data_IF_111712640211
#
_entry.id   IF_111712640211
#
_cell.length_a   1.000
_cell.length_b   1.000
_cell.length_c   1.000
_cell.angle_alpha   90.00
_cell.angle_beta   90.00
_cell.angle_gamma   90.00
#
_symmetry.space_group_name_H-M   'P 1'
#
loop_
_entity.id
_entity.type
_entity.pdbx_description
1 polymer ?
#
# COMPACT_ATOMS: atom_id res chain seq x y z
N UNK A 1 3.17 10.24 19.02
CA UNK A 1 3.13 9.25 18.23
C UNK A 1 2.29 8.11 18.36
N UNK A 2 1.54 7.69 18.08
CA UNK A 2 0.59 6.15 18.28
C UNK A 2 1.74 5.08 18.12
N UNK A 3 1.31 3.50 18.92
CA UNK A 3 2.26 2.50 18.59
C UNK A 3 1.55 1.77 18.07
N UNK A 4 2.33 1.40 16.83
CA UNK A 4 1.66 -0.15 15.80
C UNK A 4 0.62 -0.50 17.02
N UNK A 5 -0.55 -0.91 15.59
CA UNK A 5 -1.53 -1.25 15.43
C UNK A 5 -1.19 -2.64 15.34
N UNK A 6 -1.66 -4.05 16.11
CA UNK A 6 -1.53 -5.23 15.46
C UNK A 6 -3.03 -5.81 15.08
N UNK A 7 -2.96 -6.57 13.84
CA UNK A 7 -3.82 -6.42 13.12
C UNK A 7 -4.22 -8.43 13.51
N UNK A 8 -2.97 -8.85 13.07
CA UNK A 8 -2.80 -10.60 13.33
C UNK A 8 -1.66 -10.66 13.89
N UNK A 9 -1.18 -11.62 13.86
CA UNK A 9 0.48 -12.13 14.63
C UNK A 9 1.84 -11.37 13.54
N UNK A 10 1.09 -11.79 12.55
CA UNK A 10 2.25 -10.79 11.45
C UNK A 10 2.02 -9.64 10.65
N UNK A 11 0.86 -9.23 10.90
CA UNK A 11 0.22 -7.73 10.43
C UNK A 11 0.15 -7.15 11.36
N UNK A 12 0.59 -5.73 10.76
CA UNK A 12 0.58 -4.37 11.50
C UNK A 12 0.18 -3.44 10.65
N UNK A 13 -0.22 -2.39 11.63
CA UNK A 13 -0.45 -0.68 10.81
C UNK A 13 0.23 0.10 11.91
N UNK A 14 1.83 0.58 10.71
CA UNK A 14 3.04 0.76 11.70
C UNK A 14 3.11 2.60 10.88
N UNK A 15 2.01 3.20 10.12
CA UNK A 15 1.47 4.70 9.74
C UNK A 15 0.44 4.63 9.30
N UNK A 16 -0.46 5.95 8.75
CA UNK A 16 -1.28 6.68 8.93
C UNK A 16 -1.53 8.10 9.14
N UNK A 17 -2.49 8.12 9.30
CA UNK A 17 -3.05 10.00 9.94
C UNK A 17 -2.49 10.18 11.60
N UNK A 18 -2.77 8.95 12.06
CA UNK A 18 -2.64 9.38 13.44
C UNK A 18 -1.32 8.16 14.07
N UNK A 19 -0.49 7.71 13.24
CA UNK A 19 0.10 6.54 13.04
C UNK A 19 1.76 7.19 13.34
N UNK A 20 1.57 7.94 12.04
CA UNK A 20 2.87 8.64 11.73
C UNK A 20 2.80 10.11 11.01
N UNK A 21 2.12 10.32 10.03
CA UNK A 21 1.49 11.84 9.98
C UNK A 21 0.42 12.04 9.38
N UNK A 22 0.07 13.48 9.29
CA UNK A 22 -1.39 14.08 9.27
C UNK A 22 -1.86 13.73 7.61
N UNK A 23 -0.87 13.71 6.57
CA UNK A 23 -0.97 13.19 5.28
C UNK A 23 -0.70 11.77 4.91
N UNK A 24 -0.17 10.92 5.76
CA UNK A 24 0.58 9.58 5.33
C UNK A 24 -0.91 8.83 5.12
N UNK A 25 -0.86 8.40 4.09
CA UNK A 25 -1.62 7.17 3.90
C UNK A 25 -1.75 5.92 4.89
N UNK A 26 -2.33 4.88 5.30
CA UNK A 26 -2.13 4.18 5.93
C UNK A 26 -0.91 2.92 5.41
N UNK A 27 0.44 2.50 6.29
CA UNK A 27 1.23 1.64 6.15
C UNK A 27 1.57 0.99 6.84
N UNK A 28 0.89 -0.11 6.34
CA UNK A 28 1.20 -1.76 6.39
C UNK A 28 2.47 -2.45 6.82
N UNK A 29 3.17 -3.38 8.09
CA UNK A 29 4.00 -4.27 7.95
C UNK A 29 3.40 -5.52 8.10
N UNK A 30 3.84 -6.50 7.06
CA UNK A 30 4.09 -8.15 7.18
C UNK A 30 5.37 -8.64 7.51
N UNK A 31 5.35 -9.03 8.87
CA UNK A 31 6.64 -9.29 9.75
C UNK A 31 6.72 -10.52 9.42
N UNK A 32 7.85 -10.81 8.51
CA UNK A 32 8.29 -12.28 8.50
C UNK A 32 9.30 -12.64 8.55
N UNK A 33 10.49 -12.06 9.33
CA UNK A 33 11.71 -12.23 10.13
C UNK A 33 12.57 -11.62 9.08
N UNK A 34 14.02 -11.62 8.63
CA UNK A 34 14.60 -11.09 8.02
C UNK A 34 14.22 -10.68 6.34
N UNK A 35 12.50 -10.90 6.06
CA UNK A 35 12.18 -11.29 4.88
C UNK A 35 10.86 -10.12 5.11
N UNK A 36 10.77 -9.48 6.22
CA UNK A 36 9.51 -8.53 6.35
C UNK A 36 9.35 -7.67 5.00
N UNK A 37 7.97 -7.44 5.02
CA UNK A 37 7.79 -6.25 3.62
C UNK A 37 6.53 -5.13 4.41
N UNK A 38 6.53 -3.90 3.75
CA UNK A 38 6.04 -2.81 4.25
C UNK A 38 4.82 -2.91 2.59
N UNK A 39 3.87 -2.48 2.93
CA UNK A 39 2.70 -1.74 2.13
C UNK A 39 2.87 -0.39 2.47
N UNK A 40 3.02 0.14 1.38
CA UNK A 40 2.99 1.55 0.94
C UNK A 40 4.29 2.03 2.07
N UNK A 41 4.22 4.02 1.79
CA UNK A 41 5.73 4.09 2.22
C UNK A 41 5.11 5.98 3.12
N UNK A 42 3.72 5.97 2.70
CA UNK A 42 2.75 7.23 3.07
C UNK A 42 3.17 8.44 2.53
N UNK A 43 3.20 9.81 2.62
CA UNK A 43 3.58 11.06 2.31
C UNK A 43 5.06 11.34 2.71
N UNK A 44 6.14 10.44 3.34
CA UNK A 44 7.39 10.98 3.35
C UNK A 44 7.81 11.96 4.82
N UNK A 45 6.62 12.63 5.18
CA UNK A 45 6.81 13.32 6.79
C UNK A 45 6.13 13.02 7.80
N UNK A 46 6.07 11.51 7.67
CA UNK A 46 5.99 10.26 8.98
C UNK A 46 6.57 9.34 8.84
N UNK A 47 7.85 9.31 8.00
CA UNK A 47 8.97 8.58 7.88
C UNK A 47 9.75 8.20 9.07
N UNK A 48 9.88 9.15 10.32
CA UNK A 48 10.77 8.80 11.35
C UNK A 48 10.10 7.90 12.44
N UNK A 49 8.59 8.26 12.36
CA UNK A 49 8.11 7.76 13.11
C UNK A 49 7.50 6.13 12.95
N UNK A 50 7.43 5.96 11.23
CA UNK A 50 7.71 4.66 10.48
C UNK A 50 8.90 3.70 10.77
N UNK A 51 9.85 4.46 10.87
CA UNK A 51 11.24 3.78 11.06
C UNK A 51 11.27 3.04 12.56
N UNK A 52 10.49 4.21 13.86
CA UNK A 52 10.41 4.12 15.00
C UNK A 52 9.12 2.47 15.49
N UNK A 53 8.58 2.83 14.74
CA UNK A 53 6.95 1.89 14.69
C UNK A 53 7.49 -0.09 14.42
N UNK A 54 8.56 0.08 13.00
CA UNK A 54 9.11 -1.23 12.58
C UNK A 54 10.00 -1.72 13.98
N UNK A 55 10.63 -0.54 14.38
CA UNK A 55 11.92 -1.28 15.91
C UNK A 55 10.79 -1.55 16.51
N UNK A 56 10.05 -0.93 17.13
CA UNK A 56 8.76 -1.60 18.11
C UNK A 56 8.27 -2.43 18.12
N UNK A 57 7.62 -3.21 16.49
CA UNK A 57 7.14 -4.47 16.33
C UNK A 57 7.86 -5.30 16.26
N UNK A 58 9.57 -4.87 16.72
CA UNK A 58 11.13 -5.82 16.87
C UNK A 58 11.50 -6.30 15.97
N UNK A 59 12.14 -5.72 15.40
CA UNK A 59 12.36 -6.16 14.07
C UNK A 59 13.30 -5.08 13.05
N UNK A 60 14.76 -5.31 13.14
CA UNK A 60 15.62 -4.20 12.20
C UNK A 60 15.04 -3.34 11.37
N UNK A 61 16.47 -2.40 10.94
CA UNK A 61 15.53 -2.18 9.71
C UNK A 61 15.78 -2.72 8.17
N UNK A 62 16.68 -3.45 8.50
CA UNK A 62 17.47 -4.42 7.35
C UNK A 62 16.68 -5.71 7.25
N UNK A 63 15.37 -5.76 8.10
CA UNK A 63 14.70 -6.98 8.06
C UNK A 63 13.57 -6.41 7.09
N UNK A 64 13.30 -5.26 6.83
CA UNK A 64 12.28 -5.12 5.70
C UNK A 64 13.34 -5.34 3.63
N UNK A 65 12.94 -6.50 3.36
CA UNK A 65 13.39 -6.90 1.99
C UNK A 65 12.43 -6.40 1.32
N UNK A 66 11.22 -5.80 1.26
CA UNK A 66 9.93 -5.13 0.40
C UNK A 66 9.63 -3.75 0.59
N UNK A 67 9.43 -3.06 -0.82
CA UNK A 67 8.19 -2.12 -0.08
C UNK A 67 7.00 -2.22 -1.19
N UNK A 68 6.10 -3.12 -1.05
CA UNK A 68 5.31 -2.96 -2.26
C UNK A 68 4.20 -1.81 -2.40
N UNK A 69 4.25 -1.20 -3.40
CA UNK A 69 3.21 0.02 -3.53
C UNK A 69 1.90 -0.23 -4.14
N UNK A 70 1.20 -0.02 -3.57
CA UNK A 70 -0.51 -0.22 -4.36
C UNK A 70 -0.74 0.66 -5.12
N UNK A 71 0.00 2.22 -5.50
CA UNK A 71 0.00 2.56 -6.38
C UNK A 71 0.61 4.32 -6.66
N UNK A 72 0.23 5.08 -7.53
CA UNK A 72 1.00 6.14 -7.30
C UNK A 72 0.81 7.44 -6.66
N UNK A 73 -0.39 7.77 -6.19
CA UNK A 73 -0.77 9.08 -5.48
C UNK A 73 0.33 9.25 -3.65
N UNK A 74 0.92 10.83 -3.96
CA UNK A 74 1.92 10.72 -3.46
C UNK A 74 1.78 10.50 -1.77
N UNK A 75 0.52 10.87 -1.42
CA UNK A 75 0.30 9.94 0.48
C UNK A 75 0.72 8.53 0.12
N UNK A 76 0.74 7.43 -0.65
CA UNK A 76 1.44 6.56 -0.49
C UNK A 76 2.68 5.97 -1.02
N UNK A 77 3.60 6.91 -2.13
CA UNK A 77 4.73 7.00 -2.40
C UNK A 77 5.48 8.05 -1.95
N UNK A 78 5.48 9.20 -1.09
CA UNK A 78 6.49 10.54 -1.12
C UNK A 78 7.65 9.86 -0.10
N UNK A 79 7.07 8.87 1.12
CA UNK A 79 8.24 8.18 1.58
C UNK A 79 9.28 7.29 1.19
N UNK A 80 8.93 6.77 -0.18
CA UNK A 80 9.56 5.51 -0.47
C UNK A 80 10.99 6.10 -0.26
N UNK A 81 11.89 6.49 -1.08
CA UNK A 81 13.14 7.43 -0.95
C UNK A 81 13.65 7.06 0.53
N UNK A 82 13.06 7.72 1.08
CA UNK A 82 13.56 7.77 2.85
C UNK A 82 13.79 6.53 3.78
N UNK A 83 12.02 5.59 3.39
CA UNK A 83 12.32 4.00 4.06
C UNK A 83 13.35 3.36 3.49
N UNK A 84 13.63 3.19 1.86
CA UNK A 84 14.53 2.42 1.12
C UNK A 84 15.87 2.59 1.74
N UNK A 85 15.98 4.04 1.75
CA UNK A 85 17.62 4.86 2.08
C UNK A 85 17.88 3.87 3.85
N UNK A 86 16.78 4.20 4.27
CA UNK A 86 17.02 3.41 5.60
C UNK A 86 16.90 2.03 5.95
N UNK A 87 16.18 1.30 5.11
CA UNK A 87 15.75 -0.43 5.33
C UNK A 87 16.84 -0.80 4.16
N UNK A 88 17.13 -0.62 2.82
CA UNK A 88 18.08 -1.38 1.72
C UNK A 88 16.95 -2.19 1.14
N UNK A 89 15.44 -2.22 1.39
CA UNK A 89 14.17 -2.55 0.59
C UNK A 89 14.41 -2.51 -1.04
N UNK A 90 13.95 -3.62 -1.77
CA UNK A 90 13.41 -3.14 -2.63
C UNK A 90 11.74 -2.62 -3.03
N UNK A 91 11.69 -1.79 -4.14
CA UNK A 91 10.73 -0.91 -4.09
C UNK A 91 10.15 -1.95 -5.44
N UNK A 92 8.92 -2.30 -5.25
CA UNK A 92 8.10 -2.86 -5.89
C UNK A 92 6.56 -2.42 -6.53
N UNK A 93 6.77 -1.88 -8.14
CA UNK A 93 5.18 -1.29 -8.02
C UNK A 93 4.76 -2.03 -9.82
N UNK A 94 3.64 -1.97 -10.01
CA UNK A 94 2.81 -1.99 -11.22
C UNK A 94 3.80 -0.87 -12.23
N UNK A 95 4.21 -1.59 -13.61
CA UNK A 95 4.49 -0.88 -15.01
C UNK A 95 3.54 0.78 -15.07
N UNK A 96 2.31 0.20 -15.10
CA UNK A 96 1.32 1.72 -15.43
C UNK A 96 1.27 3.00 -14.13
N UNK A 97 2.05 2.61 -13.50
CA UNK A 97 2.00 3.75 -11.77
C UNK A 97 3.46 4.25 -11.59
N UNK A 98 4.27 2.56 -12.04
CA UNK A 98 5.30 2.99 -12.14
C UNK A 98 6.20 4.55 -12.82
N UNK A 99 5.55 4.08 -14.01
CA UNK A 99 5.79 5.45 -14.60
C UNK A 99 6.27 6.76 -14.43
N UNK A 100 4.85 7.51 -13.41
CA UNK A 100 4.46 8.52 -12.57
C UNK A 100 5.81 8.76 -11.82
N UNK A 101 5.87 7.72 -10.79
CA UNK A 101 6.95 7.87 -9.44
C UNK A 101 8.21 7.47 -9.66
N UNK A 102 8.58 7.29 -10.95
CA UNK A 102 9.84 7.30 -11.51
C UNK A 102 10.33 8.74 -12.36
N UNK A 103 9.18 9.33 -12.80
CA UNK A 103 9.22 10.31 -13.55
C UNK A 103 9.29 11.71 -12.32
N UNK A 104 8.82 10.87 -11.59
CA UNK A 104 8.67 12.70 -10.43
C UNK A 104 6.73 13.28 -11.13
N UNK A 105 6.14 12.64 -11.64
CA UNK A 105 4.86 13.17 -12.29
C UNK A 105 4.03 13.57 -10.79
N UNK A 106 4.18 15.60 -10.66
CA UNK A 106 3.56 16.21 -10.09
C UNK A 106 1.72 15.78 -9.98
N UNK A 107 1.02 16.05 -11.07
CA UNK A 107 -0.50 15.76 -11.42
C UNK A 107 -1.01 14.27 -11.32
N UNK A 108 -0.50 12.88 -11.94
CA UNK A 108 -0.95 11.80 -11.45
C UNK A 108 -0.62 11.40 -10.23
N UNK A 109 0.05 11.86 -9.87
CA UNK A 109 0.78 11.52 -8.18
C UNK A 109 -0.22 12.11 -7.20
N UNK A 110 -0.81 13.14 -7.32
CA UNK A 110 -1.91 13.93 -6.30
C UNK A 110 -0.64 14.67 -5.59
N UNK A 111 0.48 14.74 -5.82
CA UNK A 111 1.62 15.57 -4.87
C UNK A 111 1.23 17.12 -5.08
N UNK A 112 0.29 17.83 -5.98
CA UNK A 112 0.09 18.89 -5.71
C UNK A 112 -1.21 19.14 -4.86
N UNK A 113 -1.58 18.43 -4.76
CA UNK A 113 -2.92 18.18 -3.46
C UNK A 113 -2.19 18.74 -2.47
N UNK A 114 -1.37 17.94 -2.16
CA UNK A 114 -0.43 18.23 -1.09
C UNK A 114 0.50 19.54 -0.13
N UNK A 115 0.42 20.17 -1.88
CA UNK A 115 1.80 21.48 -1.67
C UNK A 115 3.27 20.90 -1.71
N UNK A 116 3.11 19.75 -1.91
CA UNK A 116 4.81 18.89 -2.07
C UNK A 116 4.88 19.01 -3.47
N UNK A 117 6.28 18.31 -3.70
CA UNK A 117 7.31 17.86 -4.28
C UNK A 117 7.56 16.44 -4.46
N UNK A 118 7.33 15.99 -5.28
CA UNK A 118 6.99 14.15 -5.70
C UNK A 118 8.69 13.76 -6.81
N UNK A 119 9.57 13.60 -6.01
CA UNK A 119 11.27 13.28 -5.86
C UNK A 119 11.07 12.33 -7.26
N UNK A 120 11.89 12.29 -8.31
CA UNK A 120 11.79 11.34 -9.37
C UNK A 120 12.64 9.32 -8.23
N UNK A 121 11.93 8.48 -8.32
CA UNK A 121 12.27 7.40 -7.32
C UNK A 121 12.67 6.23 -8.05
N UNK A 122 12.82 4.97 -7.98
CA UNK A 122 13.85 4.40 -8.34
C UNK A 122 13.27 3.25 -8.06
N UNK A 123 12.58 2.29 -9.15
CA UNK A 123 11.55 1.03 -8.76
C UNK A 123 12.66 0.02 -9.02
N UNK A 124 12.86 -0.92 -8.01
CA UNK A 124 14.20 -2.05 -8.71
C UNK A 124 12.86 -3.17 -9.38
N UNK A 125 11.73 -3.38 -8.54
CA UNK A 125 11.11 -4.36 -10.07
C UNK A 125 9.51 -4.08 -9.89
N UNK A 126 9.44 -3.81 -11.55
CA UNK A 126 8.07 -3.68 -12.23
C UNK A 126 7.81 -4.60 -12.51
N UNK A 127 6.26 -4.82 -12.13
CA UNK A 127 5.51 -6.07 -12.56
C UNK A 127 4.81 -5.58 -13.11
N UNK A 128 4.49 -6.70 -14.22
CA UNK A 128 3.46 -6.26 -15.78
C UNK A 128 2.87 -7.18 -15.67
N UNK A 129 2.78 -8.11 -14.92
CA UNK A 129 1.57 -9.09 -14.66
C UNK A 129 0.21 -9.00 -13.58
N UNK A 130 -1.23 -9.48 -14.20
CA UNK A 130 -2.06 -9.60 -13.83
C UNK A 130 -2.15 -9.80 -12.08
N UNK A 131 -0.88 -10.52 -11.59
CA UNK A 131 -0.77 -11.55 -10.87
C UNK A 131 0.87 -12.17 -10.29
N UNK A 132 1.21 -11.72 -9.26
CA UNK A 132 2.46 -12.14 -8.82
C UNK A 132 2.85 -12.00 -7.88
N UNK A 133 3.25 -13.56 -7.50
CA UNK A 133 3.43 -13.93 -5.59
C UNK A 133 5.26 -13.37 -5.59
N UNK A 134 5.16 -13.34 -4.35
CA UNK A 134 6.58 -13.05 -3.52
C UNK A 134 6.57 -13.71 -2.07
N UNK A 135 7.46 -14.70 -2.75
CA UNK A 135 7.75 -15.65 -1.29
C UNK A 135 8.67 -15.05 -0.18
N UNK A 136 7.90 -14.65 0.79
CA UNK A 136 8.83 -14.06 1.76
C UNK A 136 9.58 -15.25 2.60
N UNK A 137 10.17 -15.39 3.85
CA UNK A 137 10.04 -16.88 4.92
C UNK A 137 9.26 -17.85 4.70
N UNK A 138 7.82 -17.53 5.52
CA UNK A 138 6.62 -18.43 5.58
C UNK A 138 5.99 -17.84 5.00
N UNK A 139 5.53 -16.68 4.73
CA UNK A 139 4.22 -15.88 4.20
C UNK A 139 4.88 -15.57 3.18
N UNK A 140 3.49 -15.69 1.92
CA UNK A 140 3.72 -15.76 0.57
C UNK A 140 2.63 -14.44 0.34
N UNK A 141 2.70 -13.49 -0.14
CA UNK A 141 2.43 -12.17 -0.56
C UNK A 141 1.87 -11.99 -2.01
N UNK A 142 0.90 -11.54 -2.34
CA UNK A 142 0.14 -12.16 -3.80
C UNK A 142 -0.61 -10.73 -4.40
N UNK A 143 0.59 -10.20 -5.25
CA UNK A 143 -0.18 -9.29 -6.06
C UNK A 143 -0.96 -9.10 -6.94
N UNK A 144 -2.28 -8.36 -6.76
CA UNK A 144 -3.16 -8.44 -8.17
C UNK A 144 -3.58 -7.26 -9.24
N UNK A 145 -3.28 -6.76 -10.33
CA UNK A 145 -3.84 -6.10 -10.84
C UNK A 145 -5.11 -5.41 -10.86
N UNK A 146 -5.63 -4.42 -10.28
CA UNK A 146 -6.37 -3.75 -10.10
C UNK A 146 -6.92 -2.57 -10.29
N UNK A 147 -6.22 -2.15 -11.75
CA UNK A 147 -6.52 -0.55 -12.23
C UNK A 147 -7.94 -0.14 -12.11
N UNK A 148 -8.02 1.56 -12.05
CA UNK A 148 -8.94 1.99 -12.12
C UNK A 148 -9.37 3.46 -11.37
N UNK A 149 -8.51 3.17 -9.89
CA UNK A 149 -8.46 4.68 -8.92
C UNK A 149 -7.21 5.55 -9.99
N UNK A 150 -6.20 4.51 -9.78
CA UNK A 150 -4.98 4.92 -11.06
C UNK A 150 -4.98 3.71 -11.89
N UNK A 151 -4.06 4.34 -13.22
CA UNK A 151 -3.60 3.11 -13.93
C UNK A 151 -3.04 1.96 -13.95
N UNK A 152 -1.94 2.38 -12.89
CA UNK A 152 -1.08 0.99 -12.30
C UNK A 152 -1.78 0.40 -10.95
N UNK A 153 -3.10 1.02 -10.23
CA UNK A 153 -3.18 0.29 -9.00
C UNK A 153 -3.46 -1.24 -9.17
N UNK A 154 -2.85 -1.66 -7.27
CA UNK A 154 -2.49 -3.06 -7.25
C UNK A 154 -2.97 -3.10 -5.27
N UNK A 155 -3.46 -4.51 -5.80
CA UNK A 155 -4.06 -5.03 -4.28
C UNK A 155 -3.40 -6.23 -4.34
N UNK A 156 -2.83 -6.01 -2.60
CA UNK A 156 -1.69 -7.16 -2.43
C UNK A 156 -2.79 -8.25 -1.18
N UNK A 157 -2.07 -9.50 -1.14
CA UNK A 157 -3.21 -10.62 -0.20
C UNK A 157 -1.75 -11.14 0.39
N UNK A 158 -2.38 -11.68 1.66
CA UNK A 158 -1.32 -12.62 2.77
C UNK A 158 -2.17 -13.17 3.32
N UNK A 159 -2.23 -14.48 3.66
CA UNK A 159 -2.48 -14.97 4.71
C UNK A 159 -1.54 -14.91 6.20
N UNK A 160 -2.15 -15.08 7.17
CA UNK A 160 -1.95 -14.38 8.52
C UNK A 160 -2.95 -14.84 9.42
N UNK A 161 -2.43 -15.65 10.50
CA UNK A 161 -3.72 -16.96 11.75
C UNK A 161 -4.69 -17.05 11.15
N UNK A 162 -4.36 -18.08 9.90
CA UNK A 162 -5.57 -18.54 8.97
C UNK A 162 -6.45 -17.70 8.32
N UNK A 163 -6.31 -16.30 8.61
CA UNK A 163 -7.12 -15.36 7.76
C UNK A 163 -6.51 -15.01 6.12
N UNK A 164 -7.34 -14.34 5.16
CA UNK A 164 -6.88 -13.73 4.38
C UNK A 164 -7.23 -12.39 4.19
N UNK A 165 -5.96 -11.70 4.35
CA UNK A 165 -6.02 -10.04 4.76
C UNK A 165 -5.41 -9.59 3.24
N UNK A 166 -6.15 -8.65 2.77
CA UNK A 166 -6.32 -7.79 1.70
C UNK A 166 -5.72 -5.87 2.11
N UNK A 167 -4.85 -6.17 1.52
CA UNK A 167 -4.39 -4.55 1.34
C UNK A 167 -5.11 -3.94 0.15
N UNK A 168 -6.06 -3.09 0.29
CA UNK A 168 -6.88 -2.80 -0.44
C UNK A 168 -6.73 -1.45 -1.24
N UNK A 169 -5.92 -0.65 -1.21
CA UNK A 169 -5.54 0.48 -1.59
C UNK A 169 -6.56 1.57 -1.02
N UNK A 170 -6.51 2.41 -1.77
CA UNK A 170 -8.03 3.65 -1.81
C UNK A 170 -9.22 3.00 -2.79
N UNK A 171 -9.71 2.11 -1.70
CA UNK A 171 -11.25 1.30 -2.34
C UNK A 171 -11.97 2.91 -2.47
N UNK A 172 -12.20 3.88 -1.63
CA UNK A 172 -12.55 4.49 -1.46
C UNK A 172 -12.93 5.61 -2.77
N UNK A 173 -11.99 5.73 -3.80
CA UNK A 173 -11.44 6.72 -4.55
C UNK A 173 -10.14 7.94 -4.12
N UNK A 174 -10.32 9.06 -4.55
CA UNK A 174 -11.33 9.67 -5.35
C UNK A 174 -10.91 8.85 -7.14
N UNK A 175 -12.01 9.20 -7.93
CA UNK A 175 -12.06 8.50 -9.45
C UNK A 175 -12.10 10.05 -10.16
N UNK A 176 -10.80 10.47 -10.85
CA UNK A 176 -10.49 11.86 -11.61
C UNK A 176 -9.32 11.31 -12.74
N UNK A 177 -10.50 11.29 -13.80
CA UNK A 177 -10.27 10.77 -15.06
C UNK A 177 -9.03 11.80 -16.02
N UNK A 178 -9.12 12.84 -15.14
CA UNK A 178 -8.75 13.76 -16.01
C UNK A 178 -7.06 13.70 -15.51
N UNK A 179 -6.87 14.21 -14.28
CA UNK A 179 -5.47 14.67 -13.31
C UNK A 179 -5.22 13.24 -13.02
N UNK A 180 -5.67 12.14 -12.06
CA UNK A 180 -5.43 11.17 -11.87
C UNK A 180 -5.01 10.16 -13.07
N UNK A 181 -5.66 10.08 -13.86
CA UNK A 181 -5.95 9.15 -14.98
C UNK A 181 -6.33 8.26 -14.88
N UNK A 182 -7.74 8.09 -13.61
CA UNK A 182 -9.04 7.00 -13.07
C UNK A 182 -9.45 6.45 -14.30
N UNK A 183 -10.11 5.69 -14.17
CA UNK A 183 -10.88 4.70 -14.68
C UNK A 183 -11.89 4.45 -14.03
N UNK A 184 -13.20 4.71 -14.42
CA UNK A 184 -14.36 4.18 -13.46
C UNK A 184 -15.00 3.09 -13.50
N UNK A 185 -14.96 2.56 -15.45
CA UNK A 185 -14.99 1.71 -15.47
C UNK A 185 -14.28 0.39 -14.89
N UNK A 186 -12.96 0.45 -15.44
CA UNK A 186 -12.13 -0.60 -14.59
C UNK A 186 -11.80 -0.60 -12.76
N UNK A 187 -12.49 0.49 -12.56
CA UNK A 187 -12.42 0.90 -10.77
C UNK A 187 -13.25 -0.18 -10.42
N UNK A 188 -14.71 -0.07 -11.15
CA UNK A 188 -15.90 -0.94 -10.37
C UNK A 188 -15.60 -2.23 -10.60
N UNK A 189 -14.84 -2.71 -12.01
CA UNK A 189 -14.50 -4.39 -12.10
C UNK A 189 -13.20 -4.53 -11.44
N UNK A 190 -12.62 -4.09 -10.68
CA UNK A 190 -11.38 -3.96 -9.62
C UNK A 190 -12.10 -4.01 -8.44
N UNK A 191 -13.25 -3.16 -7.84
CA UNK A 191 -13.81 -3.58 -6.74
C UNK A 191 -14.96 -5.17 -6.87
N UNK A 192 -15.48 -5.47 -8.30
CA UNK A 192 -16.14 -6.72 -8.20
C UNK A 192 -14.87 -7.46 -8.04
N UNK A 193 -13.63 -7.69 -8.52
CA UNK A 193 -12.51 -8.35 -8.01
C UNK A 193 -12.54 -8.89 -6.86
N UNK A 194 -11.87 -7.55 -6.32
CA UNK A 194 -12.16 -7.76 -4.84
C UNK A 194 -12.91 -8.10 -3.81
N UNK A 195 -14.12 -8.11 -3.98
CA UNK A 195 -15.07 -8.51 -3.49
C UNK A 195 -14.81 -10.01 -3.50
N UNK A 196 -14.92 -10.52 -4.73
CA UNK A 196 -14.50 -11.74 -5.20
C UNK A 196 -13.80 -13.02 -4.61
N UNK A 197 -12.62 -12.03 -4.06
CA UNK A 197 -11.36 -12.85 -3.16
C UNK A 197 -11.59 -13.17 -1.72
N UNK A 198 -12.91 -12.51 -1.11
CA UNK A 198 -13.79 -12.85 -0.17
C UNK A 198 -12.73 -13.13 1.09
N UNK A 199 -12.18 -11.70 1.18
CA UNK A 199 -11.24 -11.74 2.52
C UNK A 199 -11.58 -11.61 3.69
N UNK A 200 -10.89 -11.69 5.03
CA UNK A 200 -11.31 -12.06 6.10
C UNK A 200 -11.21 -10.87 6.67
N UNK A 201 -9.92 -9.58 6.46
CA UNK A 201 -10.15 -8.12 6.99
C UNK A 201 -9.33 -7.41 5.60
N UNK A 202 -9.58 -6.53 5.64
CA UNK A 202 -9.68 -5.63 4.50
C UNK A 202 -8.48 -4.33 4.95
N UNK A 203 -7.83 -3.67 4.97
CA UNK A 203 -6.57 -3.19 5.75
C UNK A 203 -6.55 -2.12 4.09
N UNK A 204 -7.14 -1.02 4.57
CA UNK A 204 -7.59 0.13 3.43
C UNK A 204 -6.62 1.31 3.80
N UNK A 205 -6.33 2.09 2.95
CA UNK A 205 -5.75 3.24 2.59
C UNK A 205 -5.64 4.41 3.28
N UNK A 206 -7.20 4.66 3.91
CA UNK A 206 -7.36 6.11 4.62
C UNK A 206 -8.84 5.43 5.74
N UNK A 207 -9.47 4.73 5.34
CA UNK A 207 -10.83 4.41 6.13
C UNK A 207 -10.21 3.42 7.30
N UNK A 208 -9.71 2.79 7.65
CA UNK A 208 -8.97 1.71 8.45
C UNK A 208 -9.10 0.54 7.96
N UNK A 209 -9.06 -0.37 9.37
CA UNK A 209 -9.12 -2.08 9.02
C UNK A 209 -10.62 -2.44 9.66
N UNK A 210 -11.11 -3.31 8.60
CA UNK A 210 -12.63 -3.73 8.36
C UNK A 210 -12.57 -5.52 8.57
N UNK A 211 -12.45 -6.19 9.67
CA UNK A 211 -13.06 -7.38 9.79
C UNK A 211 -14.15 -8.23 9.67
N UNK A 212 -14.15 -9.35 9.18
CA UNK A 212 -14.99 -10.26 8.65
C UNK A 212 -15.53 -9.96 7.24
N UNK A 213 -15.83 -11.12 6.47
CA UNK A 213 -15.94 -11.04 5.35
C UNK A 213 -17.41 -10.13 4.57
N UNK A 214 -18.42 -10.04 5.95
CA UNK A 214 -19.49 -9.92 5.25
C UNK A 214 -19.17 -7.72 5.17
N UNK A 215 -18.22 -7.29 6.50
CA UNK A 215 -18.45 -5.94 6.61
C UNK A 215 -17.16 -5.53 5.25
N UNK A 216 -15.96 -6.74 5.64
CA UNK A 216 -15.20 -6.09 4.01
C UNK A 216 -16.17 -5.48 2.62
N UNK A 217 -16.72 -7.08 2.21
CA UNK A 217 -17.98 -7.07 1.52
C UNK A 217 -18.66 -5.89 0.97
N UNK A 218 -19.16 -5.64 2.18
CA UNK A 218 -20.05 -4.48 2.70
C UNK A 218 -19.57 -3.29 2.57
N UNK A 219 -17.93 -2.66 2.92
CA UNK A 219 -17.58 -1.29 2.28
C UNK A 219 -16.72 -1.31 1.13
N UNK A 220 -16.80 -2.52 0.65
CA UNK A 220 -15.84 -2.03 -0.95
C UNK A 220 -17.57 -2.33 -1.49
N UNK A 221 -18.47 -2.89 -1.36
CA UNK A 221 -20.10 -2.70 -2.26
C UNK A 221 -20.41 -1.13 -1.78
N UNK A 222 -19.99 -0.41 -0.80
CA UNK A 222 -20.37 0.79 -0.60
C UNK A 222 -20.18 2.40 -1.56
N UNK A 223 -18.85 1.98 -2.84
CA UNK A 223 -18.10 2.40 -3.54
C UNK A 223 -18.84 1.41 -5.50
N UNK A 224 -19.47 0.80 -5.19
CA UNK A 224 -19.67 0.67 -6.85
C UNK A 224 -21.23 1.39 -7.19
#
# INVERSE_FOLDING_TARGET
MRKPAQITSDIFQIGGSIESAAHDAAIYLIKDGNMSAIVDAGSGDGTKAVLENIKLCGLELSDIAYIFVTHCHFDHTGGINSLREATGAKVVMHKDDAIFVSSGDMHVTAAKWYNKHMDPTHIDIIVNEKKKDFALNKLNVTMYFIPGHSPGSAAFTVNSDDLLILFGQDVHGPIDEITLRSNRTEYKKSLEFMISLNADILCEGHYGVYSGKDRVRGFIKSFL
#
